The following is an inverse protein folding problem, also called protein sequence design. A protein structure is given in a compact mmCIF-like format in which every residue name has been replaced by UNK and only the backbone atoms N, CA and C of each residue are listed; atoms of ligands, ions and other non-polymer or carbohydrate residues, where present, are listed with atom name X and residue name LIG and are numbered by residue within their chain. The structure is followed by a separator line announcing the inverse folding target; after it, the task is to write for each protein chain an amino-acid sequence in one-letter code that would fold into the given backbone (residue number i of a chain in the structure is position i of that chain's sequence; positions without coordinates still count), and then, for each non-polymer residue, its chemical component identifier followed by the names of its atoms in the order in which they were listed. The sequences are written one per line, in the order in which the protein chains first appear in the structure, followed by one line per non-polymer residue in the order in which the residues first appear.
data_IF_671176466404
#
_entry.id   IF_671176466404
#
_cell.length_a   1.000
_cell.length_b   1.000
_cell.length_c   1.000
_cell.angle_alpha   90.00
_cell.angle_beta   90.00
_cell.angle_gamma   90.00
#
_symmetry.space_group_name_H-M   'P 1'
#
loop_
_entity.id
_entity.type
_entity.pdbx_description
1 polymer ?
#
# COMPACT_ATOMS: atom_id res chain seq x y z
N UNK A 1 0.75 -13.68 -32.25
CA UNK A 1 -0.28 -15.04 -32.37
C UNK A 1 -0.93 -14.67 -30.68
N UNK A 2 -2.07 -14.52 -31.32
CA UNK A 2 -3.15 -14.20 -30.32
C UNK A 2 -2.78 -12.31 -29.42
N UNK A 3 -3.35 -11.66 -29.95
CA UNK A 3 -3.61 -10.21 -30.05
C UNK A 3 -5.01 -10.14 -29.33
N UNK A 4 -5.37 -10.28 -28.46
CA UNK A 4 -6.99 -10.03 -28.01
C UNK A 4 -7.06 -8.82 -28.08
N UNK A 5 -7.62 -8.27 -29.28
CA UNK A 5 -8.19 -7.14 -29.51
C UNK A 5 -9.72 -6.71 -28.86
N UNK A 6 -10.12 -5.61 -28.88
CA UNK A 6 -11.17 -4.74 -28.27
C UNK A 6 -12.26 -6.02 -29.15
N UNK A 7 -12.06 -6.32 -30.47
CA UNK A 7 -13.63 -6.99 -30.95
C UNK A 7 -13.91 -8.27 -30.02
N UNK A 8 -12.54 -9.23 -29.76
CA UNK A 8 -12.78 -10.38 -28.93
C UNK A 8 -12.33 -10.36 -27.98
N UNK A 9 -12.79 -9.33 -27.02
CA UNK A 9 -12.87 -9.03 -25.61
C UNK A 9 -14.72 -8.17 -25.31
N UNK A 10 -14.85 -7.91 -26.56
CA UNK A 10 -16.40 -7.56 -26.63
C UNK A 10 -17.45 -8.83 -26.74
N UNK A 11 -16.50 -10.10 -27.48
CA UNK A 11 -17.49 -11.21 -27.87
C UNK A 11 -17.39 -11.83 -26.16
N UNK A 12 -16.65 -12.01 -26.08
CA UNK A 12 -16.26 -12.78 -24.72
C UNK A 12 -17.54 -11.80 -23.12
N UNK A 13 -17.32 -10.52 -23.32
CA UNK A 13 -18.35 -9.93 -22.33
C UNK A 13 -19.68 -10.12 -22.68
N UNK A 14 -20.15 -10.32 -23.98
CA UNK A 14 -21.15 -10.75 -24.37
C UNK A 14 -21.38 -12.23 -24.13
N UNK A 15 -20.88 -13.74 -24.08
CA UNK A 15 -20.78 -14.42 -23.71
C UNK A 15 -21.29 -14.29 -22.00
N UNK A 16 -20.18 -13.91 -21.46
CA UNK A 16 -20.49 -13.98 -20.27
C UNK A 16 -21.72 -13.15 -19.44
N UNK A 17 -22.08 -12.11 -19.92
CA UNK A 17 -23.39 -11.23 -19.93
C UNK A 17 -24.51 -12.02 -20.10
N UNK A 18 -24.56 -12.87 -20.86
CA UNK A 18 -25.95 -13.80 -21.29
C UNK A 18 -25.80 -15.22 -20.35
N UNK A 19 -24.30 -15.72 -20.03
CA UNK A 19 -24.81 -16.53 -19.11
C UNK A 19 -24.94 -15.97 -17.45
N UNK A 20 -24.23 -14.86 -17.25
CA UNK A 20 -24.36 -14.31 -15.87
C UNK A 20 -25.61 -13.20 -15.72
N UNK A 21 -26.34 -12.92 -17.08
CA UNK A 21 -27.58 -11.40 -17.29
C UNK A 21 -26.54 -10.09 -17.15
N UNK A 22 -26.57 -9.38 -17.90
CA UNK A 22 -26.43 -8.02 -17.81
C UNK A 22 -26.84 -7.38 -16.34
N UNK A 23 -28.08 -7.58 -16.06
CA UNK A 23 -28.92 -7.09 -15.19
C UNK A 23 -28.24 -7.40 -13.28
N UNK A 24 -27.49 -8.54 -13.31
CA UNK A 24 -26.99 -9.65 -12.42
C UNK A 24 -25.46 -8.88 -11.99
N UNK A 25 -24.55 -8.29 -13.15
CA UNK A 25 -23.34 -7.78 -12.86
C UNK A 25 -23.29 -6.62 -12.10
N UNK A 26 -24.27 -5.56 -12.23
CA UNK A 26 -24.43 -4.36 -11.41
C UNK A 26 -24.52 -4.59 -9.71
N UNK A 27 -25.52 -5.51 -9.40
CA UNK A 27 -25.67 -6.41 -8.44
C UNK A 27 -24.79 -6.75 -7.83
N UNK A 28 -24.08 -8.05 -8.15
CA UNK A 28 -22.56 -8.88 -7.97
C UNK A 28 -21.42 -7.50 -7.85
N UNK A 29 -21.26 -6.33 -9.00
CA UNK A 29 -20.74 -5.52 -8.44
C UNK A 29 -21.20 -4.84 -7.35
N UNK A 30 -22.20 -3.87 -6.90
CA UNK A 30 -22.87 -3.67 -5.32
C UNK A 30 -22.26 -4.65 -4.42
N UNK A 31 -22.71 -5.55 -4.55
CA UNK A 31 -22.56 -6.60 -3.14
C UNK A 31 -21.29 -6.45 -3.10
N UNK A 32 -20.40 -6.94 -4.23
CA UNK A 32 -18.47 -7.11 -3.70
C UNK A 32 -17.80 -6.05 -3.30
N UNK A 33 -18.55 -4.70 -3.79
CA UNK A 33 -17.98 -3.02 -3.57
C UNK A 33 -18.17 -2.92 -1.95
N UNK A 34 -19.65 -3.55 -1.30
CA UNK A 34 -20.09 -2.80 -0.37
C UNK A 34 -19.41 -4.23 0.55
N UNK A 35 -18.90 -5.65 0.18
CA UNK A 35 -18.30 -6.41 0.84
C UNK A 35 -16.49 -5.79 0.75
N UNK A 36 -16.16 -4.96 -0.16
CA UNK A 36 -14.30 -4.23 -0.03
C UNK A 36 -14.62 -3.27 0.98
N UNK A 37 -15.43 -2.24 1.13
CA UNK A 37 -15.46 -0.54 1.87
C UNK A 37 -15.89 -1.62 2.98
N UNK A 38 -16.26 -2.87 3.49
CA UNK A 38 -16.58 -2.81 5.02
C UNK A 38 -15.12 -3.72 5.16
N UNK A 39 -14.54 -4.35 4.43
CA UNK A 39 -13.41 -5.13 4.64
C UNK A 39 -12.17 -3.89 4.88
N UNK A 40 -12.63 -3.01 4.25
CA UNK A 40 -11.58 -1.59 4.13
C UNK A 40 -11.83 -1.28 5.73
N UNK A 41 -12.98 -0.34 6.13
CA UNK A 41 -13.16 -0.60 7.27
C UNK A 41 -12.96 -0.84 8.64
N UNK A 42 -13.30 -2.50 7.97
CA UNK A 42 -12.72 -3.13 9.43
C UNK A 42 -11.31 -3.13 9.25
N UNK A 43 -10.52 -3.33 8.42
CA UNK A 43 -9.27 -3.06 8.43
C UNK A 43 -8.81 -2.26 9.28
N UNK A 44 -9.11 -1.00 8.78
CA UNK A 44 -8.89 0.87 9.32
C UNK A 44 -9.19 0.61 11.18
N UNK A 45 -10.18 0.10 11.64
CA UNK A 45 -10.12 -0.07 12.93
C UNK A 45 -9.24 -1.43 13.72
N UNK A 46 -9.05 -2.63 12.93
CA UNK A 46 -8.28 -3.32 13.64
C UNK A 46 -6.63 -2.53 13.05
N UNK A 47 -6.21 -1.82 12.49
CA UNK A 47 -5.14 -0.99 12.13
C UNK A 47 -5.04 0.25 13.50
N UNK A 48 -6.26 0.53 13.90
CA UNK A 48 -6.35 1.88 14.96
C UNK A 48 -6.40 1.33 16.24
N UNK A 49 -7.25 -0.07 16.47
CA UNK A 49 -7.11 -0.94 17.58
C UNK A 49 -6.23 -1.63 18.32
N UNK A 50 -5.35 -2.11 16.86
CA UNK A 50 -3.72 -2.48 16.82
C UNK A 50 -2.89 -1.37 16.91
N UNK A 51 -2.14 -0.93 17.83
CA UNK A 51 -1.41 0.52 18.21
C UNK A 51 -0.60 0.73 17.10
N UNK A 52 -0.66 0.43 15.54
CA UNK A 52 0.29 0.27 14.54
C UNK A 52 0.63 1.80 14.22
N UNK A 53 -0.50 2.35 14.15
CA UNK A 53 0.18 4.28 13.64
C UNK A 53 0.95 4.72 15.18
N UNK A 54 1.12 4.48 16.09
CA UNK A 54 2.30 4.27 17.32
C UNK A 54 3.37 3.38 16.97
N UNK A 55 3.60 2.26 16.45
CA UNK A 55 4.06 1.54 16.17
C UNK A 55 5.28 2.56 14.55
N UNK A 56 4.62 2.93 14.13
CA UNK A 56 4.58 3.32 12.41
C UNK A 56 5.81 4.88 12.75
N UNK A 57 4.57 5.68 13.41
CA UNK A 57 5.14 6.85 14.34
C UNK A 57 6.44 6.62 15.30
N UNK A 58 6.25 5.54 15.94
CA UNK A 58 7.23 5.32 16.51
C UNK A 58 8.74 4.82 15.92
N UNK A 59 8.42 4.15 14.60
CA UNK A 59 9.43 3.93 13.74
C UNK A 59 10.01 4.64 13.24
N UNK A 60 9.22 6.08 12.69
CA UNK A 60 10.16 7.26 12.27
C UNK A 60 10.86 7.93 13.30
N UNK A 61 10.43 8.18 14.33
CA UNK A 61 11.17 8.71 15.46
C UNK A 61 12.46 7.91 15.99
N UNK A 62 12.62 6.77 15.71
CA UNK A 62 13.64 6.17 16.01
C UNK A 62 14.47 6.04 14.90
N UNK A 63 14.29 5.85 13.84
CA UNK A 63 14.85 6.42 12.85
C UNK A 63 15.50 7.27 12.46
N UNK A 64 15.29 8.56 12.55
CA UNK A 64 15.51 9.97 12.60
C UNK A 64 16.32 10.31 13.83
N UNK A 65 16.18 9.55 15.23
CA UNK A 65 17.30 10.06 16.27
C UNK A 65 18.42 8.96 15.78
N UNK A 66 18.46 7.69 15.29
CA UNK A 66 19.58 7.04 15.34
C UNK A 66 20.34 7.50 14.26
N UNK A 67 19.71 8.48 12.82
CA UNK A 67 20.08 8.86 11.98
C UNK A 67 21.36 10.07 12.13
N UNK A 68 20.50 10.83 13.33
CA UNK A 68 21.28 11.98 13.96
C UNK A 68 22.38 11.58 14.64
N UNK A 69 22.43 10.67 15.89
CA UNK A 69 23.41 10.14 16.38
C UNK A 69 24.63 9.29 15.42
N UNK A 70 24.36 8.62 14.31
CA UNK A 70 25.30 8.12 13.52
C UNK A 70 25.94 8.99 12.65
N UNK A 71 25.08 10.36 12.18
CA UNK A 71 25.91 11.45 11.45
C UNK A 71 26.40 12.00 12.37
N UNK A 72 26.58 12.64 13.47
CA UNK A 72 27.21 13.29 14.65
C UNK A 72 28.66 12.29 14.91
N UNK A 73 28.02 10.78 15.17
CA UNK A 73 29.45 10.35 15.09
C UNK A 73 30.45 9.61 14.10
N UNK A 74 29.60 9.86 12.66
CA UNK A 74 30.31 10.33 11.68
C UNK A 74 31.28 11.66 11.48
N UNK A 75 30.79 12.73 12.16
CA UNK A 75 31.30 13.74 12.11
C UNK A 75 32.60 14.23 12.81
N UNK A 76 32.74 13.87 14.28
CA UNK A 76 33.51 13.92 15.31
C UNK A 76 34.94 13.33 14.44
N UNK A 77 35.33 12.40 14.00
CA UNK A 77 36.53 12.16 13.65
C UNK A 77 37.76 12.96 12.74
N UNK A 78 36.79 14.21 12.32
CA UNK A 78 38.42 14.53 11.67
C UNK A 78 39.01 16.03 12.11
N UNK A 79 38.85 15.95 13.63
CA UNK A 79 39.25 17.58 13.95
C UNK A 79 40.62 17.38 15.03
N UNK A 80 40.68 15.98 15.67
CA UNK A 80 42.18 15.52 16.10
C UNK A 80 43.43 15.42 15.73
N UNK A 81 43.40 15.14 14.56
CA UNK A 81 45.12 14.96 13.88
C UNK A 81 45.80 16.00 13.00
N UNK A 82 45.55 16.99 12.97
CA UNK A 82 46.26 18.15 12.35
C UNK A 82 46.82 19.69 13.24
N UNK A 83 47.66 19.65 14.36
CA UNK A 83 47.81 20.77 15.04
C UNK A 83 49.14 19.76 15.90
N UNK A 84 50.00 19.21 15.36
CA UNK A 84 51.49 19.40 15.67
C UNK A 84 52.52 18.79 15.18
N UNK A 85 53.25 20.12 14.45
CA UNK A 85 54.63 20.57 13.80
C UNK A 85 54.56 22.08 14.79
#
# INVERSE_FOLDING_TARGET
MFGIGMPEMILILIVALIVIGPQKLPELAKALGRGVAEFRKATREFRESLDIDVVEDGYDVLRNNVKEDIAEAIRKPRKAENGKK
#
